data_IF_556378984590
#
_entry.id   IF_556378984590
#
_cell.length_a   1.000
_cell.length_b   1.000
_cell.length_c   1.000
_cell.angle_alpha   90.00
_cell.angle_beta   90.00
_cell.angle_gamma   90.00
#
_symmetry.space_group_name_H-M   'P 1'
#
loop_
_entity.id
_entity.type
_entity.pdbx_description
1 polymer ?
#
# COMPACT_ATOMS: atom_id res chain seq x y z
N UNK A 1 -18.10 -13.56 -2.74
CA UNK A 1 -19.43 -13.23 -2.74
C UNK A 1 -19.27 -11.62 -2.46
N UNK A 2 -17.82 -11.13 -1.86
CA UNK A 2 -17.60 -9.53 -1.80
C UNK A 2 -17.25 -9.26 -2.61
N UNK A 3 -16.41 -9.58 -3.65
CA UNK A 3 -15.64 -9.29 -4.92
C UNK A 3 -16.85 -8.97 -5.96
N UNK A 4 -17.80 -10.29 -6.27
CA UNK A 4 -18.82 -10.47 -7.13
C UNK A 4 -20.25 -9.26 -6.96
N UNK A 5 -20.60 -9.02 -5.61
CA UNK A 5 -21.54 -7.45 -5.27
C UNK A 5 -20.51 -6.59 -5.61
N UNK A 6 -19.20 -6.21 -5.55
CA UNK A 6 -18.84 -4.84 -5.82
C UNK A 6 -18.47 -4.78 -7.23
N UNK A 7 -18.19 -5.67 -8.03
CA UNK A 7 -18.31 -5.55 -9.66
C UNK A 7 -19.55 -5.32 -10.15
N UNK A 8 -20.61 -5.82 -9.67
CA UNK A 8 -22.22 -5.52 -10.03
C UNK A 8 -22.45 -4.24 -9.56
N UNK A 9 -21.93 -3.57 -8.45
CA UNK A 9 -21.95 -1.92 -8.45
C UNK A 9 -21.44 -1.21 -9.32
N UNK A 10 -19.74 -1.68 -9.73
CA UNK A 10 -19.04 -0.74 -10.73
C UNK A 10 -19.69 -0.99 -11.86
N UNK A 11 -20.27 -2.21 -12.63
CA UNK A 11 -20.94 -2.32 -13.53
C UNK A 11 -22.19 -1.87 -13.87
N UNK A 12 -22.97 -0.76 -12.94
CA UNK A 12 -24.11 -0.40 -12.81
C UNK A 12 -23.33 1.37 -12.46
N UNK A 13 -21.86 1.82 -12.59
CA UNK A 13 -21.19 3.08 -12.80
C UNK A 13 -20.73 3.69 -11.80
N UNK A 14 -20.65 2.66 -10.53
CA UNK A 14 -20.97 3.02 -8.96
C UNK A 14 -19.16 3.19 -8.75
N UNK A 15 -19.06 3.54 -7.92
CA UNK A 15 -17.10 4.23 -7.45
C UNK A 15 -17.58 3.25 -5.96
N UNK A 16 -16.46 1.87 -6.25
CA UNK A 16 -17.18 1.33 -5.37
C UNK A 16 -15.33 0.95 -4.46
N UNK A 17 -15.45 1.05 -2.75
CA UNK A 17 -13.98 0.50 -2.35
C UNK A 17 -14.72 -0.51 -1.08
N UNK A 18 -13.81 -1.39 -1.34
CA UNK A 18 -13.46 -2.82 -0.14
C UNK A 18 -12.49 -2.70 0.96
N UNK A 19 -12.43 -2.41 1.64
CA UNK A 19 -11.93 -2.76 2.83
C UNK A 19 -11.64 -4.02 3.28
N UNK A 20 -10.36 -4.52 3.36
CA UNK A 20 -9.60 -6.08 3.66
C UNK A 20 -8.74 -5.99 4.98
N UNK A 21 -8.96 -6.17 5.95
CA UNK A 21 -8.20 -6.74 7.17
C UNK A 21 -8.13 -8.39 7.63
N UNK A 22 -7.12 -8.53 6.78
CA UNK A 22 -6.27 -8.47 6.00
C UNK A 22 -5.98 -9.03 5.03
N UNK A 23 -4.96 -9.16 3.64
CA UNK A 23 -5.03 -9.83 2.47
C UNK A 23 -3.80 -11.31 3.35
N UNK A 24 -3.16 -11.27 4.44
CA UNK A 24 -2.60 -12.03 4.44
C UNK A 24 -3.83 -13.23 5.26
N UNK A 25 -4.29 -12.88 6.15
CA UNK A 25 -5.61 -13.74 6.63
C UNK A 25 -6.50 -14.33 5.40
N UNK A 26 -6.77 -13.87 4.24
CA UNK A 26 -7.43 -13.71 3.50
C UNK A 26 -6.65 -15.40 2.33
N UNK A 27 -5.32 -14.97 2.54
CA UNK A 27 -4.41 -16.10 1.82
C UNK A 27 -4.27 -17.09 2.93
N UNK A 28 -4.23 -16.93 3.98
CA UNK A 28 -4.31 -18.18 4.90
C UNK A 28 -5.33 -18.85 4.94
N UNK A 29 -6.60 -18.78 4.79
CA UNK A 29 -7.60 -19.23 4.77
C UNK A 29 -7.85 -20.09 3.14
N UNK A 30 -7.13 -19.30 2.41
CA UNK A 30 -7.38 -20.25 1.17
C UNK A 30 -6.12 -21.31 1.45
N UNK A 31 -4.95 -21.08 1.98
CA UNK A 31 -3.79 -22.36 2.17
C UNK A 31 -4.89 -23.46 2.69
N UNK A 32 -5.60 -23.24 3.62
CA UNK A 32 -5.99 -24.13 4.16
C UNK A 32 -7.06 -25.32 3.62
N UNK A 33 -8.16 -24.47 2.77
CA UNK A 33 -9.04 -25.56 2.24
C UNK A 33 -8.81 -25.46 0.62
N UNK A 34 -7.45 -24.80 0.31
CA UNK A 34 -7.39 -25.13 -1.34
C UNK A 34 -6.96 -26.78 -1.44
N UNK A 35 -7.57 -27.72 -2.19
CA UNK A 35 -6.65 -29.04 -2.18
C UNK A 35 -5.13 -28.48 -2.77
N UNK A 36 -4.15 -29.95 -1.96
CA UNK A 36 -2.89 -29.33 -2.21
C UNK A 36 -2.30 -29.87 -3.99
N UNK A 37 -1.69 -28.92 -4.43
CA UNK A 37 -0.95 -28.61 -5.80
C UNK A 37 -0.14 -29.97 -5.86
N UNK A 38 0.54 -30.15 -4.92
CA UNK A 38 2.11 -31.03 -4.83
C UNK A 38 3.68 -29.51 -5.20
N UNK A 39 3.02 -28.67 -5.11
CA UNK A 39 4.00 -27.25 -5.24
C UNK A 39 3.53 -26.69 -4.25
N UNK A 40 4.52 -26.83 -3.35
CA UNK A 40 5.02 -25.54 -2.18
C UNK A 40 6.12 -24.90 -2.34
N UNK A 41 5.39 -23.44 -1.76
CA UNK A 41 6.53 -22.74 -1.60
C UNK A 41 7.34 -22.90 -0.24
N UNK A 42 8.04 -21.77 0.04
CA UNK A 42 8.81 -21.56 1.30
C UNK A 42 7.35 -21.39 2.03
N UNK A 43 7.30 -21.64 3.49
CA UNK A 43 6.55 -20.71 4.60
C UNK A 43 5.49 -22.26 4.60
N UNK A 44 5.28 -23.30 3.73
CA UNK A 44 4.12 -24.20 3.93
C UNK A 44 2.88 -23.20 2.94
N UNK A 45 3.13 -23.05 2.06
CA UNK A 45 2.46 -21.96 0.92
C UNK A 45 2.50 -22.48 -0.13
N UNK A 46 0.47 -23.23 -0.33
CA UNK A 46 0.55 -23.92 -1.72
C UNK A 46 0.53 -22.96 -2.72
N UNK A 47 1.35 -23.13 -4.11
CA UNK A 47 1.15 -22.38 -5.15
C UNK A 47 -0.34 -22.03 -5.64
N UNK A 48 -1.03 -22.63 -5.48
CA UNK A 48 -2.35 -22.80 -5.94
C UNK A 48 -3.55 -21.66 -5.10
N UNK A 49 -3.19 -21.58 -3.61
CA UNK A 49 -3.64 -21.42 -2.59
C UNK A 49 -3.67 -19.59 -2.92
N UNK A 50 -2.73 -19.19 -3.49
CA UNK A 50 -2.72 -17.63 -3.71
C UNK A 50 -3.58 -17.36 -5.02
N UNK A 51 -3.66 -17.94 -5.34
CA UNK A 51 -4.20 -17.54 -6.78
C UNK A 51 -5.60 -16.59 -6.78
N UNK A 52 -6.59 -17.45 -6.08
CA UNK A 52 -7.63 -16.86 -6.17
C UNK A 52 -7.87 -15.14 -5.04
N UNK A 53 -7.01 -15.40 -4.10
CA UNK A 53 -6.75 -14.07 -3.59
C UNK A 53 -6.04 -13.07 -4.46
N UNK A 54 -5.08 -13.30 -5.39
CA UNK A 54 -4.29 -12.03 -6.51
C UNK A 54 -5.48 -12.05 -6.72
N UNK A 55 -6.31 -12.71 -7.39
CA UNK A 55 -7.73 -12.66 -8.26
C UNK A 55 -8.49 -11.06 -8.06
N UNK A 56 -8.37 -11.72 -6.75
CA UNK A 56 -8.85 -10.96 -6.10
C UNK A 56 -8.66 -9.35 -5.99
N UNK A 57 -7.44 -9.22 -5.41
CA UNK A 57 -7.05 -7.88 -4.96
C UNK A 57 -6.53 -7.70 -6.42
N UNK A 58 -6.14 -8.48 -7.74
CA UNK A 58 -6.09 -7.39 -9.13
C UNK A 58 -7.02 -7.18 -9.58
N UNK A 59 -8.34 -7.33 -9.42
CA UNK A 59 -9.39 -6.90 -9.54
C UNK A 59 -9.64 -5.41 -9.94
N UNK A 60 -8.65 -4.41 -8.91
CA UNK A 60 -8.67 -3.09 -8.47
C UNK A 60 -8.70 -2.49 -9.74
N UNK A 61 -10.00 -1.59 -10.37
CA UNK A 61 -9.82 -0.74 -11.56
C UNK A 61 -10.29 0.25 -11.37
N UNK A 62 -10.53 1.09 -12.35
CA UNK A 62 -11.47 2.35 -13.06
C UNK A 62 -12.02 1.43 -14.27
N UNK A 63 -13.35 1.94 -14.95
CA UNK A 63 -13.67 1.53 -16.08
C UNK A 63 -13.73 2.35 -17.13
N UNK A 64 -13.77 2.75 -18.16
CA UNK A 64 -13.48 3.64 -19.39
C UNK A 64 -14.67 4.38 -18.99
N UNK A 65 -16.21 3.40 -19.06
CA UNK A 65 -17.71 3.82 -18.97
C UNK A 65 -18.26 4.79 -17.67
N UNK A 66 -17.40 4.51 -16.67
CA UNK A 66 -17.49 4.83 -15.23
C UNK A 66 -17.68 3.63 -14.26
N UNK A 67 -17.77 4.00 -13.27
CA UNK A 67 -17.69 3.55 -12.41
C UNK A 67 -16.17 2.84 -11.88
N UNK A 68 -15.68 2.85 -10.54
CA UNK A 68 -14.51 2.38 -10.17
C UNK A 68 -14.16 1.25 -8.99
N UNK A 69 -13.03 0.45 -8.95
CA UNK A 69 -13.17 -0.02 -7.87
C UNK A 69 -11.84 -0.13 -7.01
N UNK A 70 -11.54 0.34 -6.24
CA UNK A 70 -10.96 0.24 -4.96
C UNK A 70 -10.50 -0.43 -4.41
N UNK A 71 -9.54 -0.93 -4.32
CA UNK A 71 -9.27 -2.33 -2.78
C UNK A 71 -8.12 -1.19 -2.10
N UNK A 72 -8.34 -1.02 -0.60
CA UNK A 72 -7.50 -1.38 0.70
C UNK A 72 -7.16 -2.20 1.26
N UNK A 73 -6.29 -3.07 1.26
CA UNK A 73 -6.08 -4.33 1.89
C UNK A 73 -4.56 -4.20 3.11
N UNK A 74 -5.07 -4.51 4.50
CA UNK A 74 -3.66 -4.37 4.99
C UNK A 74 -2.79 -6.16 4.71
N UNK A 75 -1.40 -5.66 5.38
CA UNK A 75 -0.61 -6.89 5.29
C UNK A 75 -0.05 -7.16 6.31
N UNK A 76 0.52 -8.48 7.13
CA UNK A 76 0.87 -8.54 8.26
C UNK A 76 2.57 -8.53 7.39
N UNK A 77 3.02 -7.76 8.18
CA UNK A 77 4.90 -8.42 8.01
C UNK A 77 5.54 -8.19 9.35
N UNK A 78 6.67 -8.79 9.25
CA UNK A 78 7.20 -8.75 10.87
C UNK A 78 7.18 -9.66 11.70
N UNK A 79 6.36 -10.63 11.42
CA UNK A 79 5.51 -11.34 12.29
C UNK A 79 6.18 -12.32 12.83
N UNK A 80 7.48 -12.96 12.37
CA UNK A 80 8.17 -13.91 12.67
C UNK A 80 7.75 -15.17 12.14
N UNK A 81 6.76 -15.00 11.27
CA UNK A 81 5.94 -16.44 10.23
C UNK A 81 6.53 -16.00 8.84
N UNK A 82 7.06 -17.20 8.18
CA UNK A 82 7.99 -17.46 7.16
C UNK A 82 6.64 -17.37 6.19
N UNK A 83 5.59 -18.28 6.85
CA UNK A 83 3.93 -17.70 5.46
C UNK A 83 3.61 -16.34 5.56
N UNK A 84 3.84 -15.75 6.17
CA UNK A 84 3.33 -14.23 6.22
C UNK A 84 4.47 -13.84 5.18
N UNK A 85 5.47 -13.50 5.12
CA UNK A 85 6.84 -13.07 4.57
C UNK A 85 6.78 -14.10 3.31
N UNK A 86 6.15 -14.91 2.82
CA UNK A 86 5.82 -15.58 1.55
C UNK A 86 4.53 -14.84 0.46
N UNK A 87 3.79 -14.91 1.76
CA UNK A 87 2.43 -14.57 1.24
C UNK A 87 2.42 -12.46 0.72
N UNK A 88 3.38 -11.91 1.68
CA UNK A 88 3.76 -10.65 1.52
C UNK A 88 4.20 -10.19 0.16
N UNK A 89 5.22 -11.07 -0.01
CA UNK A 89 6.37 -11.08 -1.39
C UNK A 89 5.51 -11.26 -2.64
N UNK A 90 4.32 -12.64 -2.26
CA UNK A 90 3.78 -12.71 -3.37
C UNK A 90 2.77 -11.00 -3.74
N UNK A 91 2.17 -10.93 -2.98
CA UNK A 91 1.22 -9.54 -3.19
C UNK A 91 1.98 -8.39 -3.25
N UNK A 92 2.91 -8.19 -3.17
CA UNK A 92 4.10 -7.15 -3.44
C UNK A 92 3.97 -7.09 -4.91
N UNK A 93 4.08 -6.11 -5.42
CA UNK A 93 4.04 -5.49 -6.78
C UNK A 93 2.27 -5.93 -7.55
N UNK A 94 1.95 -6.78 -6.66
CA UNK A 94 0.43 -6.78 -7.40
C UNK A 94 -0.57 -5.25 -6.99
N UNK A 95 -0.39 -4.49 -5.93
CA UNK A 95 -0.85 -3.35 -5.42
C UNK A 95 0.06 -2.00 -6.69
N UNK A 96 -0.56 -1.19 -6.53
CA UNK A 96 -0.06 0.42 -7.62
C UNK A 96 -0.08 1.48 -6.12
N UNK A 97 -0.45 0.99 -5.08
CA UNK A 97 -0.01 2.12 -3.81
C UNK A 97 0.70 0.87 -2.16
N UNK A 98 1.11 1.49 -1.52
CA UNK A 98 1.86 0.89 -0.38
C UNK A 98 2.34 1.94 0.55
N UNK A 99 1.58 1.66 1.88
CA UNK A 99 1.95 2.55 2.98
C UNK A 99 2.50 1.63 3.82
N UNK A 100 4.41 1.47 4.23
CA UNK A 100 4.65 1.18 4.97
C UNK A 100 4.39 1.85 6.47
N UNK A 101 3.87 1.40 7.56
CA UNK A 101 4.42 1.51 8.71
C UNK A 101 5.30 0.99 9.81
N UNK A 102 6.18 2.24 10.58
CA UNK A 102 7.25 1.42 11.37
C UNK A 102 7.06 1.36 12.77
N UNK A 103 7.57 0.49 13.39
CA UNK A 103 6.94 0.11 14.45
C UNK A 103 7.98 0.98 15.51
N UNK A 104 9.56 1.72 15.39
CA UNK A 104 10.23 2.33 15.93
C UNK A 104 9.67 3.51 16.12
N UNK A 105 8.68 4.26 14.98
CA UNK A 105 8.01 5.32 15.36
C UNK A 105 6.56 5.30 16.13
N UNK A 106 6.18 3.91 16.31
CA UNK A 106 5.51 3.82 17.47
C UNK A 106 5.80 4.26 18.90
N UNK A 107 6.48 3.46 19.16
CA UNK A 107 7.54 2.73 20.41
C UNK A 107 7.67 4.51 20.81
N UNK A 108 7.89 5.35 19.67
CA UNK A 108 8.58 7.01 20.01
C UNK A 108 6.86 7.66 20.24
N UNK A 109 5.83 7.34 19.94
CA UNK A 109 4.85 7.98 19.86
C UNK A 109 4.76 8.83 18.78
N UNK A 110 5.35 8.83 17.59
CA UNK A 110 5.28 9.60 16.70
C UNK A 110 4.46 9.63 15.69
N UNK A 111 3.02 10.09 15.30
CA UNK A 111 2.18 10.03 14.72
C UNK A 111 1.88 10.68 13.23
N UNK A 112 1.97 10.55 12.22
CA UNK A 112 1.55 9.41 11.31
C UNK A 112 2.72 8.64 11.82
N UNK A 113 2.51 6.88 12.06
CA UNK A 113 3.63 5.86 12.04
C UNK A 113 4.32 5.16 10.51
N UNK A 114 3.93 6.12 9.71
CA UNK A 114 5.08 6.02 8.32
C UNK A 114 6.46 6.70 8.11
N UNK A 115 6.25 4.56 7.11
CA UNK A 115 7.64 5.19 6.81
C UNK A 115 7.75 5.34 5.17
N UNK A 116 8.42 6.63 5.44
CA UNK A 116 8.17 7.61 4.37
C UNK A 116 9.12 6.61 2.97
N UNK A 117 10.72 6.68 3.15
CA UNK A 117 11.14 5.86 2.33
C UNK A 117 10.43 4.57 1.48
N UNK A 118 10.01 3.80 2.45
CA UNK A 118 9.36 2.55 2.13
C UNK A 118 7.68 2.79 1.82
N UNK A 119 7.49 3.75 1.61
CA UNK A 119 6.13 4.11 1.18
C UNK A 119 6.25 4.84 -0.12
N UNK A 120 5.16 4.57 -0.71
CA UNK A 120 4.86 4.96 -2.51
C UNK A 120 4.00 4.48 -3.16
N UNK A 121 3.38 5.30 -4.14
CA UNK A 121 2.70 4.54 -5.30
C UNK A 121 3.25 4.70 -6.77
N UNK A 122 2.83 3.75 -7.38
CA UNK A 122 3.21 3.74 -8.75
C UNK A 122 2.83 5.11 -9.66
N UNK A 123 3.85 5.41 -11.01
CA UNK A 123 2.99 6.84 -11.91
C UNK A 123 2.69 7.64 -10.85
N UNK A 124 3.05 8.18 -10.23
CA UNK A 124 3.07 9.03 -9.07
C UNK A 124 3.04 10.55 -9.77
N UNK A 125 3.98 10.76 -10.92
CA UNK A 125 4.03 11.33 -12.10
C UNK A 125 2.80 11.37 -12.57
N UNK A 126 1.63 10.89 -12.61
CA UNK A 126 -0.10 11.35 -12.92
C UNK A 126 -1.31 11.41 -12.11
N UNK A 127 -0.31 11.48 -10.71
CA UNK A 127 -0.91 12.01 -9.83
C UNK A 127 -0.96 13.71 -9.15
N UNK A 128 0.04 14.13 -9.60
CA UNK A 128 0.75 15.96 -9.24
C UNK A 128 0.85 16.75 -10.71
N UNK A 129 0.59 17.72 -10.31
CA UNK A 129 0.80 18.83 -11.16
C UNK A 129 2.56 18.77 -11.50
N UNK A 130 2.72 19.10 -12.14
CA UNK A 130 4.29 18.90 -12.79
C UNK A 130 5.29 19.45 -11.82
N UNK A 131 4.62 20.86 -11.29
CA UNK A 131 5.61 21.40 -10.46
C UNK A 131 5.70 20.89 -9.01
N UNK A 132 4.64 20.75 -8.46
CA UNK A 132 4.02 19.60 -7.35
C UNK A 132 4.95 18.57 -7.24
N UNK A 133 5.32 17.98 -8.48
CA UNK A 133 6.08 16.51 -8.56
C UNK A 133 7.42 16.32 -8.94
N UNK A 134 7.73 17.67 -8.82
CA UNK A 134 9.11 17.97 -9.34
C UNK A 134 9.47 18.07 -7.29
N UNK A 135 8.94 18.85 -6.75
CA UNK A 135 8.99 19.40 -5.45
C UNK A 135 9.02 17.91 -4.50
N UNK A 136 7.94 17.02 -4.69
CA UNK A 136 7.59 15.96 -4.40
C UNK A 136 9.52 14.87 -4.17
N UNK A 137 9.50 15.00 -5.70
CA UNK A 137 11.12 14.20 -6.05
C UNK A 137 12.19 14.64 -4.85
N UNK A 138 12.20 16.21 -4.90
CA UNK A 138 13.11 16.50 -3.93
C UNK A 138 12.81 16.28 -2.67
N UNK A 139 11.73 16.53 -2.20
CA UNK A 139 11.45 15.79 -0.60
C UNK A 139 12.04 14.31 -0.98
N UNK A 140 11.78 13.61 -1.46
CA UNK A 140 12.43 12.24 -1.20
C UNK A 140 13.50 12.26 -1.34
N UNK A 141 14.31 12.87 -2.14
CA UNK A 141 15.87 12.57 -2.09
C UNK A 141 16.37 13.52 -1.08
N UNK A 142 15.66 14.37 -0.87
CA UNK A 142 16.27 14.43 0.55
C UNK A 142 16.20 13.72 1.89
N UNK A 143 15.40 13.00 2.09
CA UNK A 143 14.65 11.98 3.13
C UNK A 143 15.33 10.48 2.46
N UNK A 144 16.01 10.33 1.41
CA UNK A 144 16.45 9.52 1.34
C UNK A 144 18.09 8.93 2.41
N UNK A 145 17.99 7.73 3.02
CA UNK A 145 19.01 7.30 3.91
C UNK A 145 19.09 7.62 5.11
N UNK A 146 17.78 8.81 5.52
CA UNK A 146 17.56 9.25 6.86
C UNK A 146 16.82 8.37 7.67
N UNK A 147 17.22 7.80 8.70
CA UNK A 147 16.39 7.36 9.56
C UNK A 147 15.34 7.69 9.65
N UNK A 148 14.08 6.33 10.04
CA UNK A 148 12.66 6.80 9.72
C UNK A 148 12.30 7.82 10.75
N UNK A 149 12.59 7.87 12.08
CA UNK A 149 12.17 8.25 12.90
C UNK A 149 12.33 10.03 12.99
N UNK A 150 14.14 10.16 12.23
CA UNK A 150 14.58 11.12 12.19
C UNK A 150 13.72 12.01 11.18
N UNK A 151 13.61 11.24 9.49
CA UNK A 151 13.07 12.06 8.55
C UNK A 151 11.16 12.29 8.95
N UNK A 152 10.45 11.88 9.61
CA UNK A 152 9.04 11.61 10.19
C UNK A 152 8.85 13.03 11.23
N UNK A 153 9.97 13.36 11.70
CA UNK A 153 10.14 14.30 13.10
C UNK A 153 10.42 15.60 12.16
N UNK A 154 11.73 15.53 11.39
CA UNK A 154 11.63 16.82 10.29
C UNK A 154 11.00 17.32 9.61
N UNK A 155 9.99 16.48 8.99
CA UNK A 155 8.78 16.29 7.99
C UNK A 155 7.43 17.16 8.59
N UNK A 156 7.00 16.13 9.94
CA UNK A 156 5.77 16.67 10.70
C UNK A 156 6.28 17.98 11.27
N UNK A 157 7.88 18.36 11.67
CA UNK A 157 7.98 20.01 12.24
C UNK A 157 8.08 20.91 11.05
N UNK A 158 7.97 20.55 9.52
CA UNK A 158 8.10 21.18 8.80
C UNK A 158 6.55 21.95 8.13
N UNK A 159 5.74 20.33 8.36
CA UNK A 159 4.64 20.76 8.07
C UNK A 159 3.66 21.79 8.80
N UNK A 160 4.20 21.29 10.29
CA UNK A 160 3.43 22.08 11.53
C UNK A 160 3.20 23.59 11.37
N UNK A 161 4.30 24.10 10.51
CA UNK A 161 4.75 25.50 10.28
C UNK A 161 4.01 26.48 9.02
N UNK A 162 3.09 25.41 7.92
CA UNK A 162 2.37 25.70 6.94
C UNK A 162 1.26 25.42 6.96
N UNK A 163 0.21 26.29 6.85
CA UNK A 163 -1.39 25.79 7.03
C UNK A 163 -1.59 25.40 5.70
N UNK A 164 -1.03 24.38 4.89
CA UNK A 164 -1.10 23.77 3.35
C UNK A 164 -0.22 22.68 2.89
N UNK A 165 -0.29 21.52 2.19
CA UNK A 165 0.53 20.76 1.50
C UNK A 165 1.50 21.94 0.08
N UNK A 166 0.62 22.56 0.01
CA UNK A 166 0.83 23.46 -1.34
C UNK A 166 1.86 24.15 -0.52
N UNK A 167 1.20 24.98 0.43
CA UNK A 167 2.51 26.33 0.69
C UNK A 167 4.01 25.48 1.31
N UNK A 168 4.16 24.41 1.93
CA UNK A 168 5.18 23.59 2.13
C UNK A 168 6.25 23.08 0.94
N UNK A 169 5.33 22.84 -0.17
CA UNK A 169 6.01 22.56 -1.38
C UNK A 169 6.35 23.68 -2.45
N UNK A 170 6.07 24.80 -1.66
CA UNK A 170 6.28 25.70 -2.48
C UNK A 170 7.41 26.88 -2.16
N UNK A 171 7.30 26.80 -0.31
CA UNK A 171 8.27 27.48 0.56
C UNK A 171 9.67 26.29 0.42
N UNK A 172 9.72 25.31 -0.69
CA UNK A 172 10.91 23.92 -1.15
C UNK A 172 11.94 24.68 -2.32
N UNK A 173 12.82 25.38 -1.74
CA UNK A 173 13.92 25.97 -2.61
C UNK A 173 15.09 24.77 -2.91
N UNK A 174 15.32 24.59 -4.25
CA UNK A 174 16.58 23.66 -4.57
C UNK A 174 17.73 24.56 -4.26
N UNK A 175 18.20 23.95 -3.00
CA UNK A 175 19.64 24.55 -2.92
C UNK A 175 20.82 24.19 -3.81
#
# INVERSE_FOLDING_TARGET
MVIEKARRLVEHKKDVVILLDSITRLARAYNTVQPHSGKILSGGVDANALHKPKRFFGAARNIEEGGSLTIMATALVDTGSRMDEVIFEEFKGTGNMEVHLDRGLVDRRIFPSINIERSGTRKEELLYHPDEYSKVVLLRRALTGVPPVEAMELLLNKLKKTPSNIMFLLGMHAS
#
